data_IF_605495324683
#
_entry.id   IF_605495324683
#
_cell.length_a   1.000
_cell.length_b   1.000
_cell.length_c   1.000
_cell.angle_alpha   90.00
_cell.angle_beta   90.00
_cell.angle_gamma   90.00
#
_symmetry.space_group_name_H-M   'P 1'
#
loop_
_entity.id
_entity.type
_entity.pdbx_description
1 polymer ?
#
# COMPACT_ATOMS: atom_id res chain seq x y z
N UNK A 1 -4.82 20.59 10.31
CA UNK A 1 -3.23 19.59 10.67
C UNK A 1 -2.97 18.32 11.00
N UNK A 2 -3.02 17.19 10.07
CA UNK A 2 -3.03 15.91 10.32
C UNK A 2 -2.53 15.38 11.34
N UNK A 3 -2.97 15.15 12.48
CA UNK A 3 -2.44 14.77 13.64
C UNK A 3 -1.91 13.12 13.87
N UNK A 4 -1.13 12.99 12.79
CA UNK A 4 0.15 11.63 12.37
C UNK A 4 0.80 11.76 13.66
N UNK A 5 1.08 12.34 14.74
CA UNK A 5 1.68 11.82 16.41
C UNK A 5 1.18 11.28 16.87
N UNK A 6 -0.51 11.25 16.68
CA UNK A 6 -1.22 10.10 17.49
C UNK A 6 -1.72 8.81 16.90
N UNK A 7 -1.05 8.46 15.80
CA UNK A 7 -1.22 7.27 15.27
C UNK A 7 0.40 6.43 15.96
N UNK A 8 -0.55 5.48 16.34
CA UNK A 8 0.68 4.23 16.99
C UNK A 8 0.87 3.63 16.07
N UNK A 9 2.91 3.28 15.90
CA UNK A 9 3.16 2.59 14.90
C UNK A 9 3.37 3.47 13.97
N UNK A 10 3.08 4.48 13.80
CA UNK A 10 3.52 5.47 12.80
C UNK A 10 4.98 5.36 12.02
N UNK A 11 5.96 4.98 12.98
CA UNK A 11 7.19 4.32 12.13
C UNK A 11 7.67 3.41 11.83
N UNK A 12 6.27 2.69 11.73
CA UNK A 12 5.90 1.62 11.09
C UNK A 12 6.01 1.94 8.84
N UNK A 13 5.04 3.39 8.83
CA UNK A 13 4.84 3.69 7.43
C UNK A 13 6.13 4.57 7.03
N UNK A 14 7.09 3.39 6.62
CA UNK A 14 8.24 3.76 6.06
C UNK A 14 8.31 2.74 4.52
N UNK A 15 9.34 3.78 3.58
CA UNK A 15 9.14 3.28 2.03
C UNK A 15 9.75 2.02 2.18
N UNK A 16 9.10 1.35 1.03
CA UNK A 16 9.42 -0.91 1.37
C UNK A 16 9.20 -1.30 2.52
N UNK A 17 8.15 -0.92 3.16
CA UNK A 17 7.82 -1.71 4.77
C UNK A 17 6.46 -2.41 4.24
N UNK A 18 6.24 -2.84 4.87
CA UNK A 18 5.14 -4.21 4.85
C UNK A 18 4.21 -4.65 6.30
N UNK A 19 2.98 -4.47 6.09
CA UNK A 19 2.23 -4.78 7.54
C UNK A 19 0.88 -4.47 7.51
N UNK A 20 0.15 -4.43 8.92
CA UNK A 20 -1.06 -4.20 8.87
C UNK A 20 -1.29 -3.28 9.44
N UNK A 21 -2.00 -2.07 8.97
CA UNK A 21 -3.11 -0.94 9.26
C UNK A 21 -4.54 -1.32 9.90
N UNK A 22 -5.03 -0.69 11.34
CA UNK A 22 -6.46 -0.85 11.64
C UNK A 22 -6.65 1.10 11.30
N UNK A 23 -7.83 0.68 10.75
CA UNK A 23 -8.81 1.70 10.47
C UNK A 23 -9.28 1.87 11.49
N UNK A 24 -10.22 3.63 11.48
CA UNK A 24 -10.80 4.22 12.62
C UNK A 24 -12.43 3.35 12.63
N UNK A 25 -12.49 2.99 11.34
CA UNK A 25 -14.02 2.17 11.20
C UNK A 25 -13.95 0.71 11.25
N UNK A 26 -12.93 0.26 12.07
CA UNK A 26 -12.80 -1.72 12.51
C UNK A 26 -12.40 -2.12 11.52
N UNK A 27 -11.91 -1.81 10.00
CA UNK A 27 -11.16 -2.52 9.55
C UNK A 27 -9.86 -2.66 9.60
N UNK A 28 -8.80 -4.05 9.13
CA UNK A 28 -7.87 -3.77 8.61
C UNK A 28 -7.29 -4.03 7.80
N UNK A 29 -5.99 -3.62 7.04
CA UNK A 29 -5.57 -4.00 5.56
C UNK A 29 -3.85 -4.09 5.86
N UNK A 30 -4.03 -5.14 4.85
CA UNK A 30 -2.70 -5.41 4.89
C UNK A 30 -2.14 -4.20 3.47
N UNK A 31 -0.26 -3.91 3.91
CA UNK A 31 -0.46 -2.92 3.42
C UNK A 31 1.43 -3.16 2.78
N UNK A 32 1.54 -2.18 1.79
CA UNK A 32 3.29 -2.37 1.60
C UNK A 32 3.90 -0.83 0.88
N UNK A 33 4.16 0.15 1.55
CA UNK A 33 4.41 1.58 1.93
C UNK A 33 5.49 1.92 0.20
N UNK A 34 4.60 2.74 -0.63
CA UNK A 34 5.32 3.26 -1.57
C UNK A 34 5.85 4.75 -1.42
N UNK A 35 4.70 5.62 -0.72
CA UNK A 35 5.47 6.79 0.01
C UNK A 35 4.65 7.33 1.11
N UNK A 36 5.00 8.42 1.72
CA UNK A 36 4.61 8.60 3.18
C UNK A 36 4.24 10.62 3.16
N UNK A 37 3.42 11.18 2.49
CA UNK A 37 3.01 12.78 2.27
C UNK A 37 2.70 13.00 3.85
N UNK A 38 2.44 14.30 3.74
CA UNK A 38 2.46 15.17 5.07
C UNK A 38 1.43 14.87 6.15
N UNK A 39 -0.14 14.34 5.15
CA UNK A 39 -1.18 13.41 5.66
C UNK A 39 -1.62 12.78 5.19
N UNK A 40 -0.87 11.36 4.50
CA UNK A 40 -1.34 10.53 3.92
C UNK A 40 -0.56 9.20 3.38
N UNK A 41 -0.57 8.25 3.61
CA UNK A 41 0.63 7.35 3.24
C UNK A 41 -0.14 6.51 1.84
N UNK A 42 0.43 6.46 0.76
CA UNK A 42 0.22 5.76 -0.21
C UNK A 42 1.10 4.05 -0.50
N UNK A 43 -0.02 3.31 -0.64
CA UNK A 43 0.66 1.55 -0.52
C UNK A 43 0.25 0.35 -1.31
N UNK A 44 0.32 0.03 -1.63
CA UNK A 44 0.46 -1.93 -2.27
C UNK A 44 -0.79 -2.14 -1.48
N UNK A 45 -1.57 -2.46 -1.63
CA UNK A 45 -2.64 -3.29 -0.99
C UNK A 45 -2.77 -4.35 -0.43
N UNK A 46 -3.53 -5.33 -0.15
CA UNK A 46 -3.06 -7.17 -0.03
C UNK A 46 -2.93 -8.18 -1.45
N UNK A 47 -3.95 -7.02 -2.33
CA UNK A 47 -3.77 -7.28 -3.77
C UNK A 47 -2.59 -7.08 -4.48
N UNK A 48 -2.20 -6.10 -4.19
CA UNK A 48 -1.00 -5.15 -5.38
C UNK A 48 -0.20 -6.73 -4.63
N UNK A 49 0.31 -6.62 -3.42
CA UNK A 49 1.10 -7.30 -2.58
C UNK A 49 1.00 -8.92 -3.19
N UNK A 50 -0.24 -9.60 -2.87
CA UNK A 50 -0.12 -10.89 -3.68
C UNK A 50 0.38 -11.06 -5.51
N UNK A 51 -0.18 -10.06 -5.89
CA UNK A 51 0.01 -10.10 -7.61
C UNK A 51 1.59 -9.84 -8.15
N UNK A 52 1.68 -8.49 -7.58
CA UNK A 52 3.17 -7.97 -8.17
C UNK A 52 4.39 -8.29 -7.23
N UNK A 53 4.77 -8.72 -5.58
CA UNK A 53 5.31 -8.95 -4.48
C UNK A 53 5.67 -10.23 -4.36
N UNK A 54 4.73 -11.03 -4.11
CA UNK A 54 4.56 -12.71 -3.67
C UNK A 54 6.28 -13.06 -4.12
N UNK A 55 6.51 -14.15 -3.13
CA UNK A 55 7.94 -14.58 -3.18
C UNK A 55 8.09 -15.71 -4.47
N UNK A 56 7.09 -16.66 -4.30
CA UNK A 56 6.79 -18.06 -5.02
C UNK A 56 5.78 -17.92 -6.13
N UNK A 57 6.56 -17.34 -7.30
CA UNK A 57 5.31 -16.74 -8.34
C UNK A 57 5.65 -17.80 -9.64
N UNK A 58 4.55 -18.52 -9.95
CA UNK A 58 4.62 -19.68 -11.25
C UNK A 58 4.78 -18.75 -12.13
N UNK A 59 5.38 -19.17 -13.26
CA UNK A 59 5.68 -18.47 -14.93
C UNK A 59 4.31 -17.31 -15.02
N UNK A 60 2.93 -17.76 -15.16
CA UNK A 60 2.07 -16.92 -15.15
C UNK A 60 1.57 -15.68 -14.51
N UNK A 61 1.94 -16.23 -13.28
CA UNK A 61 2.25 -15.05 -12.05
C UNK A 61 3.04 -14.05 -12.30
N UNK A 62 4.24 -14.68 -12.29
CA UNK A 62 5.80 -13.80 -12.72
C UNK A 62 5.46 -13.16 -14.30
N UNK A 63 4.70 -13.28 -15.09
CA UNK A 63 4.34 -12.34 -16.29
C UNK A 63 3.41 -11.56 -15.69
N UNK A 64 2.53 -11.58 -15.11
CA UNK A 64 1.82 -10.46 -14.62
C UNK A 64 2.13 -9.42 -13.64
N UNK A 65 3.06 -9.79 -12.96
CA UNK A 65 3.93 -9.44 -12.22
C UNK A 65 4.50 -8.26 -12.82
N UNK A 66 5.04 -8.62 -13.75
CA UNK A 66 5.94 -7.91 -14.63
C UNK A 66 5.10 -6.74 -15.74
N UNK A 67 4.11 -6.69 -16.05
CA UNK A 67 3.25 -6.34 -16.50
C UNK A 67 2.53 -5.54 -15.70
N UNK A 68 1.99 -5.39 -14.38
CA UNK A 68 1.78 -4.36 -13.47
C UNK A 68 2.90 -3.68 -13.23
N UNK A 69 4.33 -4.30 -13.20
CA UNK A 69 5.19 -3.21 -12.59
C UNK A 69 5.56 -2.47 -13.83
N UNK A 70 5.73 -2.59 -15.08
CA UNK A 70 5.38 -1.73 -16.18
C UNK A 70 4.46 -1.31 -16.09
N UNK A 71 3.26 -1.12 -15.58
CA UNK A 71 2.04 -0.41 -15.72
C UNK A 71 3.09 0.71 -14.84
N UNK A 72 3.18 0.24 -13.73
CA UNK A 72 3.75 1.23 -11.86
C UNK A 72 4.66 2.41 -12.74
N UNK A 73 5.69 2.03 -13.41
CA UNK A 73 6.10 2.52 -14.27
C UNK A 73 6.23 3.74 -15.81
N UNK A 74 4.69 3.24 -16.35
CA UNK A 74 4.34 4.01 -17.23
C UNK A 74 3.39 5.45 -16.75
N UNK A 75 3.09 5.93 -17.85
CA UNK A 75 2.36 7.20 -17.96
C UNK A 75 1.04 6.78 -17.14
N UNK A 76 0.63 7.40 -16.07
CA UNK A 76 -0.13 7.47 -15.25
C UNK A 76 -0.21 6.32 -14.68
N UNK A 77 0.79 5.33 -14.37
CA UNK A 77 0.80 3.75 -14.09
C UNK A 77 0.01 3.61 -12.26
N UNK A 78 0.14 4.62 -11.46
CA UNK A 78 -0.14 4.91 -10.53
C UNK A 78 -1.67 5.06 -10.34
N UNK A 79 -2.09 5.67 -10.78
CA UNK A 79 -3.43 5.87 -10.86
C UNK A 79 -4.16 4.46 -11.58
N UNK A 80 -3.63 4.05 -12.78
CA UNK A 80 -4.40 2.62 -13.85
C UNK A 80 -4.28 1.58 -11.96
N UNK A 81 -3.08 1.49 -11.17
CA UNK A 81 -3.04 0.27 -9.92
C UNK A 81 -3.80 0.68 -9.20
N UNK A 82 -4.61 1.85 -8.47
CA UNK A 82 -5.80 2.65 -7.83
C UNK A 82 -7.03 2.02 -8.38
N UNK A 83 -6.91 2.31 -9.83
CA UNK A 83 -8.47 2.24 -10.32
C UNK A 83 -8.48 0.69 -10.26
N UNK A 84 -7.70 -0.68 -10.57
CA UNK A 84 -7.48 -1.70 -10.71
C UNK A 84 -7.27 -2.59 -8.86
N UNK A 85 -7.40 -1.18 -8.13
CA UNK A 85 -7.14 -1.92 -6.40
C UNK A 85 -6.25 -2.28 -6.25
N UNK A 86 -4.60 -2.37 -6.73
CA UNK A 86 -3.40 -2.91 -6.81
C UNK A 86 -2.58 -1.44 -5.59
N UNK A 87 -2.71 -0.55 -5.55
CA UNK A 87 -2.64 0.69 -4.88
C UNK A 87 -4.24 1.34 -4.54
N UNK A 88 -3.32 1.89 -3.11
CA UNK A 88 -4.69 2.70 -2.22
C UNK A 88 -3.66 3.89 -1.60
N UNK A 89 -4.61 5.08 -1.27
CA UNK A 89 -4.13 5.68 -0.21
C UNK A 89 -5.15 6.10 1.27
N UNK A 90 -4.72 5.83 2.22
CA UNK A 90 -5.38 6.50 3.13
C UNK A 90 -4.85 7.57 3.78
N UNK A 91 -5.59 8.20 4.43
CA UNK A 91 -5.81 9.42 5.30
C UNK A 91 -4.93 9.21 6.44
N UNK A 92 -4.18 9.66 7.46
CA UNK A 92 -3.74 9.37 8.66
C UNK A 92 -5.25 9.92 9.44
N UNK A 93 -5.97 10.83 9.06
CA UNK A 93 -7.44 10.76 9.84
C UNK A 93 -7.90 9.81 10.04
N UNK A 94 -7.80 8.94 8.87
CA UNK A 94 -8.68 7.49 9.45
C UNK A 94 -7.58 6.21 9.81
N UNK A 95 -6.47 6.47 9.72
CA UNK A 95 -5.69 5.69 10.73
C UNK A 95 -5.84 5.54 12.32
N UNK A 96 -6.15 3.66 12.94
CA UNK A 96 -6.46 4.03 14.44
C UNK A 96 -5.05 3.57 14.76
N UNK A 97 -4.47 2.75 14.21
CA UNK A 97 -2.51 1.80 14.59
C UNK A 97 -2.13 1.48 13.52
N UNK A 98 -0.85 1.35 13.62
CA UNK A 98 -0.24 0.65 12.53
C UNK A 98 0.46 -0.62 13.30
N UNK A 99 0.58 -1.92 12.57
CA UNK A 99 0.86 -2.92 12.92
C UNK A 99 1.88 -3.94 12.33
N UNK A 100 2.77 -4.85 13.05
CA UNK A 100 3.51 -5.54 11.85
C UNK A 100 3.05 -6.74 11.73
#
# INVERSE_FOLDING_TARGET
MSDKNNIQGFELLRFNHAGAMQLKDGRTVNYGVIRVTDNEVVYYTGKGLREMWKPNMNEEEKKRAEELKKISEGENGEQKLMDSGHITVTKFDDIARVMF
#
